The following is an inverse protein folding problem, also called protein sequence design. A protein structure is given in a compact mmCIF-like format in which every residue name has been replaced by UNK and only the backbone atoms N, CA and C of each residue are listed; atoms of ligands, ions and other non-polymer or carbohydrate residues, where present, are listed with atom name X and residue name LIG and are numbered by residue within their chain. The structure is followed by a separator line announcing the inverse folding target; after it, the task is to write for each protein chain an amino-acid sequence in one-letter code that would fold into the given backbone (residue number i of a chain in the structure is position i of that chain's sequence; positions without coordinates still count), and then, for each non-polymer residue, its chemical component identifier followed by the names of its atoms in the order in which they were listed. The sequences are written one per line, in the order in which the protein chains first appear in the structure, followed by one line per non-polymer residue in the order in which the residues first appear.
data_IF_690985357003
#
_entry.id   IF_690985357003
#
_cell.length_a   1.000
_cell.length_b   1.000
_cell.length_c   1.000
_cell.angle_alpha   90.00
_cell.angle_beta   90.00
_cell.angle_gamma   90.00
#
_symmetry.space_group_name_H-M   'P 1'
#
loop_
_entity.id
_entity.type
_entity.pdbx_description
1 polymer ?
#
# COMPACT_ATOMS: atom_id res chain seq x y z
N UNK A 1 -10.31 -16.80 -59.65
CA UNK A 1 -10.80 -15.83 -59.22
C UNK A 1 -10.30 -15.91 -57.79
N UNK A 2 -9.93 -14.90 -57.28
CA UNK A 2 -9.18 -14.82 -55.38
C UNK A 2 -10.50 -14.05 -54.84
N UNK A 3 -10.64 -15.18 -54.07
CA UNK A 3 -11.92 -13.89 -52.37
C UNK A 3 -10.78 -14.75 -51.21
N UNK A 4 -10.53 -13.84 -50.83
CA UNK A 4 -9.30 -13.02 -49.54
C UNK A 4 -9.92 -13.82 -48.15
N UNK A 5 -9.28 -14.71 -47.61
CA UNK A 5 -9.15 -14.89 -45.88
C UNK A 5 -9.21 -13.94 -45.32
N UNK A 6 -10.43 -13.62 -44.73
CA UNK A 6 -10.77 -12.53 -43.38
C UNK A 6 -10.62 -13.51 -42.62
N UNK A 7 -8.89 -13.91 -41.87
CA UNK A 7 -8.92 -14.24 -40.27
C UNK A 7 -9.38 -12.74 -39.52
N UNK A 8 -10.33 -12.76 -38.93
CA UNK A 8 -10.47 -11.86 -38.17
C UNK A 8 -10.15 -12.27 -36.72
N UNK A 9 -8.70 -12.30 -36.43
CA UNK A 9 -8.27 -12.76 -35.06
C UNK A 9 -7.77 -11.29 -34.16
N UNK A 10 -9.16 -10.71 -33.85
CA UNK A 10 -8.98 -9.81 -32.72
C UNK A 10 -8.72 -10.62 -31.50
N UNK A 11 -7.51 -10.10 -31.59
CA UNK A 11 -6.64 -9.84 -30.50
C UNK A 11 -7.22 -9.17 -29.65
N UNK A 12 -8.47 -8.83 -29.18
CA UNK A 12 -8.23 -7.78 -27.52
C UNK A 12 -7.53 -8.33 -26.80
N UNK A 13 -6.07 -8.26 -26.44
CA UNK A 13 -5.31 -7.93 -25.39
C UNK A 13 -5.78 -6.74 -24.98
N UNK A 14 -6.79 -6.77 -24.56
CA UNK A 14 -7.42 -5.84 -23.35
C UNK A 14 -6.03 -5.95 -22.34
N UNK A 15 -5.01 -4.90 -22.74
CA UNK A 15 -4.59 -4.62 -20.93
C UNK A 15 -5.47 -4.36 -20.01
N UNK A 16 -6.00 -5.58 -19.28
CA UNK A 16 -6.27 -5.45 -18.11
C UNK A 16 -5.87 -5.11 -17.03
N UNK A 17 -5.09 -4.22 -17.23
CA UNK A 17 -3.82 -4.02 -16.03
C UNK A 17 -4.64 -2.55 -15.23
N UNK A 18 -6.15 -2.82 -14.83
CA UNK A 18 -6.30 -2.12 -13.71
C UNK A 18 -5.48 -2.32 -12.53
N UNK A 19 -5.83 -1.25 -11.63
CA UNK A 19 -5.10 -1.20 -10.48
C UNK A 19 -5.93 -2.13 -9.87
N UNK A 20 -4.79 -3.15 -9.10
CA UNK A 20 -5.42 -4.12 -8.17
C UNK A 20 -5.56 -3.55 -6.72
N UNK A 21 -6.66 -3.86 -6.61
CA UNK A 21 -7.87 -2.90 -4.83
C UNK A 21 -6.94 -3.62 -3.85
N UNK A 22 -5.91 -4.72 -4.29
CA UNK A 22 -5.73 -5.41 -3.06
C UNK A 22 -3.92 -4.76 -2.82
N UNK A 23 -3.25 -4.29 -3.86
CA UNK A 23 -2.05 -3.99 -3.51
C UNK A 23 -2.24 -2.60 -3.10
N UNK A 24 -3.50 -1.34 -4.11
CA UNK A 24 -3.88 -0.23 -3.48
C UNK A 24 -4.20 -0.51 -1.81
N UNK A 25 -4.71 -1.33 -1.42
CA UNK A 25 -4.99 -1.45 0.43
C UNK A 25 -3.72 -1.57 0.98
N UNK A 26 -2.79 -2.63 0.58
CA UNK A 26 -1.37 -3.44 1.18
C UNK A 26 -0.74 -1.70 0.96
N UNK A 27 -0.97 -1.00 -0.17
CA UNK A 27 0.18 0.41 0.17
C UNK A 27 -0.81 1.34 0.94
N UNK A 28 -1.84 1.81 1.59
CA UNK A 28 -2.68 2.50 1.90
C UNK A 28 -2.60 1.89 3.64
N UNK A 29 -2.35 0.91 4.17
CA UNK A 29 -2.47 -0.18 5.28
C UNK A 29 -0.73 0.46 5.85
N UNK A 30 0.39 -0.66 4.74
CA UNK A 30 1.97 0.22 4.68
C UNK A 30 2.16 1.72 4.76
N UNK A 31 1.58 2.56 4.58
CA UNK A 31 1.91 4.09 4.51
C UNK A 31 1.12 4.76 5.97
N UNK A 32 -0.10 4.21 6.40
CA UNK A 32 -0.32 4.26 7.79
C UNK A 32 0.68 3.71 8.89
N UNK A 33 0.70 2.19 8.59
CA UNK A 33 1.90 1.63 9.68
C UNK A 33 2.95 2.54 9.66
N UNK A 34 3.86 2.88 8.95
CA UNK A 34 5.26 3.67 8.74
C UNK A 34 4.87 5.05 9.38
N UNK A 35 3.31 5.29 9.45
CA UNK A 35 3.93 6.77 9.98
C UNK A 35 3.13 6.71 11.44
N UNK A 36 2.76 5.55 11.96
CA UNK A 36 3.11 5.45 13.41
C UNK A 36 4.26 4.93 13.75
N UNK A 37 4.86 4.01 13.06
CA UNK A 37 6.39 3.77 13.59
C UNK A 37 7.03 5.43 13.36
N UNK A 38 7.19 6.61 12.46
CA UNK A 38 7.84 7.56 12.28
C UNK A 38 7.42 8.36 13.90
N UNK A 39 5.79 8.25 14.44
CA UNK A 39 5.62 9.15 15.35
C UNK A 39 6.08 8.44 16.40
N UNK A 40 6.18 7.33 16.66
CA UNK A 40 6.10 6.64 17.84
C UNK A 40 7.40 6.15 18.12
N UNK A 41 8.43 5.41 17.21
CA UNK A 41 9.58 5.34 17.57
C UNK A 41 10.67 5.77 16.53
N UNK A 42 10.48 8.09 16.14
CA UNK A 42 11.17 8.51 15.89
C UNK A 42 11.62 8.26 14.70
N UNK A 43 11.49 7.03 13.89
CA UNK A 43 12.11 6.66 12.77
C UNK A 43 11.88 7.59 11.54
N UNK A 44 12.96 8.13 10.90
CA UNK A 44 12.94 9.26 9.86
C UNK A 44 12.99 9.44 8.38
N UNK A 45 12.99 7.93 7.93
CA UNK A 45 13.26 7.93 6.35
C UNK A 45 12.12 8.04 5.64
N UNK A 46 10.91 8.80 5.96
CA UNK A 46 9.64 9.15 5.42
C UNK A 46 8.93 8.03 4.60
N UNK A 47 9.31 6.53 5.11
CA UNK A 47 8.22 5.64 4.44
C UNK A 47 7.04 5.85 4.15
N UNK A 48 6.58 6.39 5.27
CA UNK A 48 4.91 6.67 5.11
C UNK A 48 4.59 7.61 3.77
N UNK A 49 5.01 8.60 3.97
CA UNK A 49 5.06 9.54 2.54
C UNK A 49 5.54 8.67 1.11
N UNK A 50 7.01 8.16 1.23
CA UNK A 50 6.68 7.15 -0.07
C UNK A 50 5.67 5.88 -0.67
N UNK A 51 5.29 5.87 0.39
CA UNK A 51 4.44 4.51 0.17
C UNK A 51 2.59 5.35 -0.55
N UNK A 52 2.27 6.71 0.55
CA UNK A 52 1.53 7.36 -0.06
C UNK A 52 1.27 7.84 -1.48
N UNK A 53 2.70 8.77 -1.86
CA UNK A 53 2.95 8.86 -3.47
C UNK A 53 2.91 7.93 -4.42
N UNK A 54 3.32 6.07 -3.96
CA UNK A 54 2.71 5.43 -4.66
C UNK A 54 1.43 4.55 -4.70
N UNK A 55 0.42 4.92 -3.47
CA UNK A 55 -0.72 4.88 -3.57
C UNK A 55 -1.10 5.87 -4.64
N UNK A 56 -0.82 7.26 -4.72
CA UNK A 56 -1.46 8.08 -5.46
C UNK A 56 -1.05 8.22 -7.22
N UNK A 57 0.09 7.64 -7.74
CA UNK A 57 0.93 7.17 -8.71
C UNK A 57 0.00 6.06 -9.26
N UNK A 58 -0.58 4.78 -8.24
CA UNK A 58 -1.47 4.03 -9.05
C UNK A 58 -2.75 4.39 -9.59
N UNK A 59 -3.51 5.74 -8.91
CA UNK A 59 -4.49 6.42 -9.15
C UNK A 59 -5.36 5.48 -8.00
N UNK A 60 -5.05 4.90 -7.02
CA UNK A 60 -5.72 4.13 -5.90
C UNK A 60 -7.22 4.51 -5.49
N UNK A 61 -6.76 6.10 -5.34
CA UNK A 61 -8.04 6.71 -4.97
C UNK A 61 -9.19 6.75 -5.31
N UNK A 62 -9.25 6.22 -6.50
CA UNK A 62 -10.75 5.59 -7.37
C UNK A 62 -11.42 4.68 -6.28
N UNK A 63 -10.37 3.63 -6.03
CA UNK A 63 -10.40 2.46 -5.98
C UNK A 63 -11.27 2.40 -4.19
N UNK A 64 -11.42 3.38 -3.51
CA UNK A 64 -11.92 3.22 -1.83
C UNK A 64 -12.75 4.35 -1.98
N UNK A 65 -13.67 4.31 -0.91
CA UNK A 65 -14.76 5.47 -0.41
C UNK A 65 -13.86 5.86 1.16
N UNK A 66 -14.42 7.46 1.07
CA UNK A 66 -14.01 7.92 2.18
C UNK A 66 -14.50 7.11 3.31
N UNK A 67 -15.35 6.50 3.40
CA UNK A 67 -15.18 5.58 4.79
C UNK A 67 -14.62 4.39 4.64
N UNK A 68 -14.31 3.93 3.78
CA UNK A 68 -12.94 2.85 3.91
C UNK A 68 -11.94 2.86 3.91
N UNK A 69 -11.49 4.34 3.79
CA UNK A 69 -10.04 5.18 3.70
C UNK A 69 -9.82 5.15 5.30
N UNK A 70 -11.07 5.45 5.93
CA UNK A 70 -11.10 5.72 7.22
C UNK A 70 -11.25 4.77 8.34
N UNK A 71 -11.84 3.44 7.76
CA UNK A 71 -11.89 2.60 8.36
C UNK A 71 -10.48 1.58 8.87
N UNK A 72 -9.95 1.71 7.14
CA UNK A 72 -8.68 1.23 7.21
C UNK A 72 -7.45 1.57 8.21
N UNK A 73 -7.76 2.99 8.09
CA UNK A 73 -7.04 3.76 8.95
C UNK A 73 -6.91 3.93 10.63
N UNK A 74 -8.24 3.28 10.68
CA UNK A 74 -8.87 3.08 12.58
C UNK A 74 -8.28 2.02 12.82
N UNK A 75 -7.95 0.92 11.76
CA UNK A 75 -7.69 -0.61 11.97
C UNK A 75 -6.28 -0.80 12.02
N UNK A 76 -5.54 -0.20 11.40
CA UNK A 76 -3.76 -0.52 11.04
C UNK A 76 -3.51 0.39 12.87
N UNK A 77 -3.87 1.65 12.75
CA UNK A 77 -3.63 2.81 14.08
C UNK A 77 -4.10 1.95 15.40
N UNK A 78 -5.09 1.07 15.45
CA UNK A 78 -5.61 0.62 16.77
C UNK A 78 -4.65 -0.95 16.80
N UNK A 79 -4.52 -1.87 16.10
CA UNK A 79 -3.64 -2.38 15.91
C UNK A 79 -2.46 -2.43 16.46
N UNK A 80 -1.94 -1.36 15.75
CA UNK A 80 -0.44 -0.76 16.18
C UNK A 80 -0.27 -0.72 17.93
N UNK A 81 -1.08 -0.05 17.85
CA UNK A 81 -1.10 0.76 19.17
C UNK A 81 -1.29 -0.28 20.42
N UNK A 82 -2.21 -1.54 20.02
CA UNK A 82 -2.19 -2.57 20.97
C UNK A 82 -1.13 -3.15 20.51
N UNK A 83 -0.29 -3.78 19.86
CA UNK A 83 0.86 -4.49 19.87
C UNK A 83 2.15 -4.10 20.49
N UNK A 84 2.37 -2.45 20.38
CA UNK A 84 3.37 -1.93 20.81
C UNK A 84 3.10 -1.60 22.73
N UNK A 85 1.47 -1.43 23.17
CA UNK A 85 1.11 -1.87 24.71
C UNK A 85 1.44 -3.33 24.47
N UNK A 86 1.29 -4.17 24.33
CA UNK A 86 1.69 -5.14 24.60
C UNK A 86 2.94 -5.67 25.08
N UNK A 87 3.59 -5.38 24.20
CA UNK A 87 4.99 -5.85 23.77
C UNK A 87 6.26 -4.78 24.40
N UNK A 88 5.76 -3.53 24.62
CA UNK A 88 6.18 -2.27 25.03
C UNK A 88 6.89 -1.51 24.11
N UNK A 89 7.10 -0.58 24.30
CA UNK A 89 7.81 0.93 23.04
C UNK A 89 8.72 -0.05 22.49
N UNK A 90 10.29 -0.01 23.12
CA UNK A 90 11.19 -0.34 22.77
C UNK A 90 11.09 -1.69 22.17
N UNK A 91 10.85 -2.73 22.67
CA UNK A 91 10.95 -4.10 21.96
C UNK A 91 9.78 -3.90 20.63
N UNK A 92 8.85 -3.35 20.20
CA UNK A 92 7.81 -2.97 19.30
C UNK A 92 8.84 -2.20 18.07
N UNK A 93 9.99 -1.00 18.64
CA UNK A 93 10.37 -0.13 17.42
C UNK A 93 11.68 -1.35 17.42
N UNK A 94 12.28 -2.00 17.93
CA UNK A 94 13.40 -2.82 17.66
C UNK A 94 12.95 -3.62 16.52
N UNK A 95 11.89 -4.55 16.67
CA UNK A 95 11.31 -5.61 15.86
C UNK A 95 11.31 -4.62 14.80
N UNK A 96 10.61 -3.74 14.64
CA UNK A 96 10.06 -2.86 13.13
C UNK A 96 10.71 -2.49 12.46
N UNK A 97 12.13 -2.35 12.73
CA UNK A 97 13.44 -1.62 12.66
C UNK A 97 14.12 -1.77 11.13
N UNK A 98 14.44 -3.28 11.23
CA UNK A 98 14.44 -3.90 9.64
C UNK A 98 14.00 -3.68 8.82
N UNK A 99 12.57 -4.03 8.60
CA UNK A 99 11.50 -4.00 7.54
C UNK A 99 11.41 -2.24 7.27
N UNK A 100 11.37 -1.55 8.05
CA UNK A 100 11.19 -0.15 8.05
C UNK A 100 12.72 0.59 6.92
N UNK A 101 13.49 -0.31 7.47
CA UNK A 101 14.76 0.16 6.69
C UNK A 101 15.23 0.07 5.37
N UNK A 102 14.42 -1.59 5.08
CA UNK A 102 14.54 -2.53 4.01
C UNK A 102 13.11 -1.53 3.13
N UNK A 103 12.06 -0.85 3.47
CA UNK A 103 11.40 -0.30 2.38
C UNK A 103 11.98 0.96 2.49
N UNK A 104 12.88 1.96 2.71
CA UNK A 104 13.21 2.87 2.82
C UNK A 104 14.38 2.90 1.46
N UNK A 105 14.85 1.86 1.53
CA UNK A 105 16.03 1.50 -0.23
C UNK A 105 15.13 1.41 -1.10
N UNK A 106 13.91 1.15 -1.32
CA UNK A 106 13.00 0.74 -2.63
C UNK A 106 11.82 2.17 -2.76
#
# INVERSE_FOLDING_TARGET
MKKIILMVSILFSINLYGTDKTQCEELFRSAIFNFYLENSCKFDKHVSSAMRKKFGDKNCTELFSSDDMKRLNSEVLGDSYTNMNEVGRDKFCKNNKLSYDALANH
#
